data_IF_445337531958
#
_entry.id   IF_445337531958
#
_cell.length_a   1.000
_cell.length_b   1.000
_cell.length_c   1.000
_cell.angle_alpha   90.00
_cell.angle_beta   90.00
_cell.angle_gamma   90.00
#
_symmetry.space_group_name_H-M   'P 1'
#
loop_
_entity.id
_entity.type
_entity.pdbx_description
1 polymer ?
#
# COMPACT_ATOMS: atom_id res chain seq x y z
N UNK A 1 -56.07 6.61 0.53
CA UNK A 1 -55.04 6.45 -0.62
C UNK A 1 -54.16 6.76 0.00
N UNK A 2 -53.38 5.80 0.41
CA UNK A 2 -51.66 6.14 0.93
C UNK A 2 -50.73 5.81 -0.12
N UNK A 3 -50.06 6.99 -0.14
CA UNK A 3 -48.60 6.78 -1.52
C UNK A 3 -47.71 5.80 -1.15
N UNK A 4 -47.31 5.32 -1.66
CA UNK A 4 -46.20 4.41 -1.35
C UNK A 4 -45.26 4.99 -2.23
N UNK A 5 -43.82 5.10 -1.47
CA UNK A 5 -42.06 5.20 -1.94
C UNK A 5 -41.44 4.88 -2.64
N UNK A 6 -40.79 5.32 -3.61
CA UNK A 6 -40.67 4.47 -4.67
C UNK A 6 -38.83 3.76 -3.71
N UNK A 7 -38.73 2.48 -4.80
CA UNK A 7 -37.54 1.84 -3.87
C UNK A 7 -36.32 2.17 -3.97
N UNK A 8 -35.91 2.48 -3.26
CA UNK A 8 -34.13 2.62 -3.23
C UNK A 8 -32.96 1.72 -4.31
N UNK A 9 -33.29 2.49 -5.29
CA UNK A 9 -31.98 1.47 -6.56
C UNK A 9 -30.90 0.67 -5.83
N UNK A 10 -31.04 -0.58 -5.05
CA UNK A 10 -30.03 -1.41 -4.55
C UNK A 10 -29.94 -2.38 -5.92
N UNK A 11 -29.18 -2.04 -7.13
CA UNK A 11 -28.83 -2.84 -8.41
C UNK A 11 -27.75 -3.17 -8.23
N UNK A 12 -26.65 -2.72 -7.90
CA UNK A 12 -25.06 -2.92 -8.77
C UNK A 12 -24.45 -3.79 -7.75
N UNK A 13 -25.04 -4.25 -6.77
CA UNK A 13 -24.32 -5.11 -6.05
C UNK A 13 -24.12 -6.65 -6.32
N UNK A 14 -25.74 -7.21 -6.79
CA UNK A 14 -25.43 -8.54 -7.53
C UNK A 14 -24.51 -8.90 -8.62
N UNK A 15 -25.07 -7.81 -9.75
CA UNK A 15 -23.82 -7.99 -11.53
C UNK A 15 -22.31 -8.20 -10.83
N UNK A 16 -21.33 -6.82 -9.68
CA UNK A 16 -20.64 -6.78 -10.06
C UNK A 16 -19.84 -8.14 -8.97
N UNK A 17 -20.84 -8.53 -8.06
CA UNK A 17 -20.33 -9.93 -7.04
C UNK A 17 -20.55 -11.20 -8.15
N UNK A 18 -21.28 -10.89 -9.48
CA UNK A 18 -21.35 -12.46 -10.65
C UNK A 18 -19.99 -11.71 -11.41
N UNK A 19 -19.93 -10.97 -11.87
CA UNK A 19 -18.51 -10.74 -12.85
C UNK A 19 -17.48 -11.03 -11.79
N UNK A 20 -16.92 -10.67 -10.58
CA UNK A 20 -15.90 -10.62 -9.75
C UNK A 20 -15.90 -12.67 -9.27
N UNK A 21 -17.21 -12.62 -9.27
CA UNK A 21 -16.81 -14.96 -9.24
C UNK A 21 -16.21 -15.54 -10.40
N UNK A 22 -16.89 -15.21 -11.85
CA UNK A 22 -16.44 -15.14 -13.12
C UNK A 22 -14.78 -15.05 -13.24
N UNK A 23 -14.35 -14.18 -12.99
CA UNK A 23 -13.13 -13.60 -12.89
C UNK A 23 -12.20 -14.62 -11.89
N UNK A 24 -12.67 -15.16 -11.22
CA UNK A 24 -11.77 -16.11 -10.20
C UNK A 24 -12.09 -16.90 -10.22
N UNK A 25 -12.92 -17.79 -11.28
CA UNK A 25 -13.16 -19.05 -11.71
C UNK A 25 -11.93 -19.06 -12.97
N UNK A 26 -11.95 -18.31 -13.91
CA UNK A 26 -11.10 -18.10 -14.79
C UNK A 26 -9.96 -18.44 -14.22
N UNK A 27 -9.34 -17.06 -13.55
CA UNK A 27 -7.72 -16.79 -12.49
C UNK A 27 -7.61 -18.91 -12.26
N UNK A 28 -8.19 -19.49 -11.84
CA UNK A 28 -8.05 -20.39 -11.23
C UNK A 28 -7.98 -21.43 -12.52
N UNK A 29 -8.60 -21.59 -13.85
CA UNK A 29 -9.02 -23.00 -14.62
C UNK A 29 -8.11 -22.23 -16.24
N UNK A 30 -7.58 -21.08 -15.95
CA UNK A 30 -6.89 -20.67 -17.73
C UNK A 30 -6.05 -21.81 -17.25
N UNK A 31 -6.01 -22.12 -19.06
CA UNK A 31 -4.51 -22.82 -19.21
C UNK A 31 -3.56 -22.05 -20.72
N UNK A 32 -3.76 -20.77 -20.05
CA UNK A 32 -2.76 -19.96 -21.17
C UNK A 32 -1.53 -19.37 -20.28
N UNK A 33 -0.66 -19.14 -21.45
CA UNK A 33 0.45 -18.54 -20.35
C UNK A 33 0.30 -17.13 -20.47
N UNK A 34 -0.67 -16.62 -19.11
CA UNK A 34 -0.49 -15.10 -18.61
C UNK A 34 -0.11 -14.95 -17.46
N UNK A 35 0.30 -13.95 -17.07
CA UNK A 35 0.50 -13.52 -15.73
C UNK A 35 -0.56 -12.52 -15.37
N UNK A 36 -1.23 -12.75 -14.09
CA UNK A 36 -1.88 -11.69 -13.95
C UNK A 36 -1.12 -10.87 -12.70
N UNK A 37 -1.80 -9.53 -12.83
CA UNK A 37 -1.22 -8.79 -11.09
C UNK A 37 -2.32 -7.58 -10.79
N UNK A 38 -2.47 -7.59 -9.96
CA UNK A 38 -3.44 -7.17 -9.12
C UNK A 38 -3.55 -6.51 -7.46
N UNK A 39 -4.08 -4.86 -7.97
CA UNK A 39 -3.63 -4.17 -6.77
C UNK A 39 -4.83 -3.49 -6.22
N UNK A 40 -4.57 -3.85 -4.70
CA UNK A 40 -6.05 -3.25 -4.01
C UNK A 40 -5.41 -2.34 -2.54
N UNK A 41 -6.42 -0.99 -2.34
CA UNK A 41 -6.08 -0.79 -1.40
C UNK A 41 -6.76 -0.70 -0.38
N UNK A 42 -8.08 -1.42 -0.75
CA UNK A 42 -9.05 -1.32 0.24
C UNK A 42 -9.40 -3.13 0.34
N UNK A 43 -8.43 -4.19 0.98
CA UNK A 43 -8.97 -5.28 1.59
C UNK A 43 -10.01 -5.21 1.50
N UNK A 44 -10.60 -4.61 2.23
CA UNK A 44 -12.12 -4.88 3.08
C UNK A 44 -13.24 -5.23 1.84
N UNK A 45 -13.39 -4.60 1.12
CA UNK A 45 -13.66 -4.64 0.07
C UNK A 45 -13.86 -5.97 -0.82
N UNK A 46 -12.63 -6.71 -0.76
CA UNK A 46 -12.21 -8.13 -1.49
C UNK A 46 -13.39 -9.10 -0.83
N UNK A 47 -13.54 -10.01 -1.61
CA UNK A 47 -14.72 -11.03 -0.65
C UNK A 47 -13.81 -12.09 0.04
N UNK A 48 -13.95 -12.57 0.81
CA UNK A 48 -13.04 -13.29 1.60
C UNK A 48 -12.62 -14.30 0.73
N UNK A 49 -13.04 -14.98 -0.11
CA UNK A 49 -12.76 -15.83 -0.93
C UNK A 49 -11.01 -15.62 -1.27
N UNK A 50 -10.59 -14.53 -1.41
CA UNK A 50 -9.31 -13.93 -1.93
C UNK A 50 -8.05 -14.17 -0.80
N UNK A 51 -8.79 -14.00 0.37
CA UNK A 51 -7.79 -14.55 1.61
C UNK A 51 -7.07 -16.10 1.38
N UNK A 52 -7.99 -16.85 1.37
CA UNK A 52 -7.86 -18.47 1.19
C UNK A 52 -7.29 -18.98 0.03
N UNK A 53 -8.03 -18.86 -1.50
CA UNK A 53 -7.48 -19.08 -2.52
C UNK A 53 -6.39 -19.34 -2.92
N UNK A 54 -6.00 -21.12 -3.37
CA UNK A 54 -5.02 -21.26 -3.74
C UNK A 54 -5.05 -21.01 -5.13
N UNK A 55 -5.29 -19.65 -5.84
CA UNK A 55 -5.35 -18.90 -7.05
C UNK A 55 -4.54 -17.80 -7.21
N UNK A 56 -3.97 -17.47 -6.25
CA UNK A 56 -3.13 -16.69 -6.72
C UNK A 56 -1.73 -16.88 -5.61
N UNK A 57 -0.59 -16.98 -6.52
CA UNK A 57 0.64 -17.72 -6.08
C UNK A 57 1.29 -16.61 -5.45
N UNK A 58 1.11 -15.95 -4.65
CA UNK A 58 1.88 -14.45 -3.91
C UNK A 58 0.76 -13.71 -4.09
N UNK A 59 0.35 -12.89 -2.55
CA UNK A 59 0.31 -11.63 -1.97
C UNK A 59 1.11 -10.97 -1.43
N UNK A 60 1.43 -9.70 -2.29
CA UNK A 60 2.40 -8.71 -1.98
C UNK A 60 1.91 -7.65 -0.95
N UNK A 61 2.25 -7.51 0.15
CA UNK A 61 1.92 -6.15 1.14
C UNK A 61 3.35 -4.72 0.33
N UNK A 62 3.01 -3.93 -0.18
CA UNK A 62 3.50 -2.92 -0.62
C UNK A 62 3.42 -1.73 0.62
N UNK A 63 4.21 -1.33 2.03
CA UNK A 63 4.42 -0.45 2.71
C UNK A 63 4.41 0.79 2.27
N UNK A 64 4.44 2.13 2.96
CA UNK A 64 5.12 3.25 2.75
C UNK A 64 6.76 3.31 2.87
N UNK A 65 7.13 4.09 1.68
CA UNK A 65 8.62 3.66 1.22
C UNK A 65 9.54 3.91 2.49
N UNK A 66 10.44 3.32 2.43
CA UNK A 66 11.82 3.26 3.64
C UNK A 66 12.45 4.99 2.90
N UNK A 67 13.74 5.23 3.58
CA UNK A 67 14.04 5.95 3.49
C UNK A 67 15.25 6.03 1.95
N UNK A 68 15.47 4.90 2.22
CA UNK A 68 16.46 4.46 0.89
C UNK A 68 15.54 4.39 -0.75
N UNK A 69 14.11 3.89 -0.05
CA UNK A 69 13.25 4.01 -1.33
C UNK A 69 12.71 5.18 -1.44
N UNK A 70 12.83 6.39 -0.81
CA UNK A 70 12.28 7.73 -0.91
C UNK A 70 13.13 8.31 -1.57
N UNK A 71 15.05 7.73 -1.51
CA UNK A 71 16.04 8.96 -1.97
C UNK A 71 15.54 8.32 -3.61
N UNK A 72 15.50 6.91 -3.55
CA UNK A 72 15.50 6.49 -4.95
C UNK A 72 14.10 7.22 -5.60
N UNK A 73 13.27 6.72 -4.93
CA UNK A 73 11.89 7.99 -5.57
C UNK A 73 12.81 9.45 -6.14
N UNK A 74 13.31 10.22 -4.99
CA UNK A 74 13.68 11.65 -5.36
C UNK A 74 14.49 11.33 -6.83
N UNK A 75 15.62 10.56 -6.68
CA UNK A 75 15.78 10.41 -7.99
C UNK A 75 15.36 10.46 -8.98
N UNK A 76 14.45 9.37 -9.05
CA UNK A 76 13.62 9.36 -10.30
C UNK A 76 12.49 10.54 -10.65
N UNK A 77 12.49 11.23 -9.62
CA UNK A 77 11.45 12.32 -10.33
C UNK A 77 12.05 13.82 -10.61
N UNK A 78 13.38 13.98 -10.28
CA UNK A 78 14.61 14.97 -10.64
C UNK A 78 14.82 15.24 -11.65
N UNK A 79 15.08 13.71 -12.04
CA UNK A 79 15.47 13.43 -13.25
C UNK A 79 14.17 14.06 -14.69
N UNK A 80 12.99 13.20 -14.21
CA UNK A 80 11.90 13.41 -14.60
C UNK A 80 11.40 14.61 -15.06
N UNK A 81 11.45 15.43 -13.95
CA UNK A 81 11.20 17.02 -13.76
C UNK A 81 12.20 18.01 -14.26
N UNK A 82 13.56 17.44 -14.48
CA UNK A 82 14.87 18.23 -14.94
C UNK A 82 15.35 19.22 -13.74
N UNK A 83 14.94 18.67 -12.81
CA UNK A 83 15.52 19.65 -11.45
C UNK A 83 16.96 18.93 -10.53
N UNK A 84 18.10 20.42 -10.87
CA UNK A 84 18.74 20.13 -9.82
C UNK A 84 19.13 18.76 -8.64
N UNK A 85 19.66 18.20 -8.64
CA UNK A 85 19.42 17.16 -7.80
C UNK A 85 20.52 17.42 -6.69
N UNK A 86 21.31 18.44 -7.04
CA UNK A 86 21.73 19.16 -5.09
C UNK A 86 20.54 20.17 -4.71
N UNK A 87 19.65 20.82 -5.49
CA UNK A 87 18.75 21.09 -4.59
C UNK A 87 18.46 21.22 -3.09
N UNK A 88 18.12 21.79 -2.38
CA UNK A 88 17.69 21.52 -1.08
C UNK A 88 16.24 20.42 -0.85
N UNK A 89 16.63 19.56 -0.59
CA UNK A 89 14.84 19.01 -0.46
C UNK A 89 14.22 19.34 0.59
N UNK A 90 12.77 19.04 1.48
CA UNK A 90 11.81 18.96 1.94
C UNK A 90 12.29 17.96 3.39
N UNK A 91 11.48 18.05 4.33
CA UNK A 91 11.85 17.03 5.15
C UNK A 91 10.49 15.93 4.43
N UNK A 92 10.65 14.90 4.42
CA UNK A 92 10.17 13.76 3.74
C UNK A 92 9.53 12.77 4.56
N UNK A 93 9.57 12.67 5.90
CA UNK A 93 9.68 11.67 6.43
C UNK A 93 7.92 11.40 6.55
N UNK A 94 7.03 11.82 6.61
CA UNK A 94 5.79 11.66 6.24
C UNK A 94 4.98 11.51 4.62
N UNK A 95 6.17 11.84 3.51
CA UNK A 95 5.87 11.30 2.21
C UNK A 95 5.71 10.41 1.56
N UNK A 96 4.74 9.78 0.65
CA UNK A 96 5.01 8.78 -0.18
C UNK A 96 5.48 9.26 -1.37
N UNK A 97 5.92 7.86 -2.27
CA UNK A 97 5.93 8.27 -3.45
C UNK A 97 5.41 9.71 -4.08
N UNK A 98 3.59 9.61 -4.20
CA UNK A 98 2.80 10.52 -4.32
C UNK A 98 3.26 11.95 -4.35
N UNK A 99 3.39 12.49 -2.78
CA UNK A 99 3.91 13.32 -2.30
C UNK A 99 5.09 14.28 -2.80
N UNK A 100 6.43 13.05 -3.10
CA UNK A 100 7.58 13.45 -3.80
C UNK A 100 7.46 13.72 -5.15
N UNK A 101 6.88 12.66 -5.95
CA UNK A 101 6.30 13.24 -7.01
C UNK A 101 5.34 14.58 -7.74
N UNK A 102 4.64 15.02 -6.69
CA UNK A 102 3.77 16.19 -6.35
C UNK A 102 4.51 17.01 -6.48
N UNK A 103 5.72 17.31 -5.26
CA UNK A 103 6.45 18.09 -4.54
C UNK A 103 7.20 18.80 -6.63
N UNK A 104 8.23 17.55 -6.71
CA UNK A 104 8.81 17.99 -8.18
C UNK A 104 8.05 18.66 -8.95
N UNK A 105 7.11 18.02 -9.32
CA UNK A 105 5.93 18.10 -10.50
C UNK A 105 5.79 20.00 -10.11
N UNK A 106 5.29 19.97 -8.95
CA UNK A 106 4.82 21.92 -8.59
C UNK A 106 6.25 22.76 -8.67
N UNK A 107 7.24 22.19 -8.23
CA UNK A 107 8.27 22.87 -8.67
C UNK A 107 8.80 23.09 -10.48
N UNK A 108 8.58 22.24 -10.88
CA UNK A 108 9.13 22.24 -12.44
C UNK A 108 7.80 23.00 -12.78
N UNK A 109 6.52 23.41 -11.97
CA UNK A 109 5.24 23.62 -12.91
C UNK A 109 5.22 25.13 -12.69
N UNK A 110 5.63 25.33 -11.22
CA UNK A 110 5.65 26.89 -10.76
C UNK A 110 7.10 28.08 -11.02
N UNK A 111 8.43 27.01 -11.74
CA UNK A 111 9.50 27.53 -11.61
C UNK A 111 10.24 28.00 -10.18
N UNK A 112 9.76 27.32 -8.65
CA UNK A 112 10.05 27.69 -8.01
C UNK A 112 11.00 26.35 -6.75
N UNK A 113 11.37 26.54 -5.87
CA UNK A 113 12.44 25.79 -5.35
C UNK A 113 11.58 24.67 -4.55
N UNK A 114 12.41 23.19 -4.28
CA UNK A 114 11.46 22.10 -3.62
C UNK A 114 11.07 22.43 -2.43
N UNK A 115 12.05 23.72 -1.19
CA UNK A 115 11.12 23.91 -0.60
C UNK A 115 9.97 24.62 -0.58
N UNK A 116 10.04 25.53 -1.83
CA UNK A 116 8.35 26.15 -1.47
C UNK A 116 7.23 25.28 -2.02
N UNK A 117 7.67 24.14 -3.21
CA UNK A 117 6.74 23.49 -3.50
C UNK A 117 5.92 22.78 -2.54
N UNK A 118 6.93 22.15 -2.05
CA UNK A 118 6.53 21.17 -0.66
C UNK A 118 5.46 21.72 0.29
N UNK A 119 5.52 23.26 0.55
CA UNK A 119 4.07 23.98 1.30
C UNK A 119 2.57 23.58 0.46
N UNK A 120 2.59 23.70 -0.53
CA UNK A 120 1.74 23.02 -1.34
C UNK A 120 1.33 21.68 -1.64
N UNK A 121 2.09 20.87 -1.00
CA UNK A 121 1.52 19.18 -0.89
C UNK A 121 1.05 18.93 0.17
N UNK A 122 0.13 18.48 -0.13
CA UNK A 122 -1.11 17.75 1.16
C UNK A 122 -0.38 16.70 1.34
N UNK A 123 0.09 15.83 2.71
CA UNK A 123 0.71 14.35 3.06
C UNK A 123 -0.51 13.65 3.19
N UNK A 124 -0.92 12.44 2.05
CA UNK A 124 -2.34 11.33 2.52
C UNK A 124 -1.49 10.83 3.80
N UNK A 125 -0.23 10.25 3.80
CA UNK A 125 0.28 9.44 5.09
C UNK A 125 -0.50 10.09 5.90
N UNK A 126 -0.67 11.46 5.98
CA UNK A 126 -1.28 11.45 7.40
C UNK A 126 -2.76 11.45 6.95
N UNK A 127 -3.53 11.78 6.63
CA UNK A 127 -4.66 11.76 6.50
C UNK A 127 -5.42 10.07 6.22
N UNK A 128 -4.49 9.12 5.88
CA UNK A 128 -4.55 8.18 5.72
C UNK A 128 -4.36 7.18 6.60
N UNK A 129 -3.41 7.58 7.87
CA UNK A 129 -2.92 6.63 8.62
C UNK A 129 -3.59 5.35 9.46
N UNK A 130 -5.10 5.70 9.74
CA UNK A 130 -5.67 4.74 9.99
C UNK A 130 -5.86 3.33 9.54
N UNK A 131 -6.20 4.11 7.78
CA UNK A 131 -5.94 2.88 7.09
C UNK A 131 -5.19 2.32 6.31
N UNK A 132 -4.10 2.95 6.30
CA UNK A 132 -2.64 1.75 6.67
C UNK A 132 -2.46 1.32 7.47
N UNK A 133 -2.60 1.57 9.01
CA UNK A 133 -2.39 0.78 9.96
C UNK A 133 -3.35 -0.50 9.94
N UNK A 134 -4.77 -0.13 9.61
CA UNK A 134 -5.33 -1.47 9.27
C UNK A 134 -4.93 -2.08 8.38
N UNK A 135 -4.56 -1.74 7.34
CA UNK A 135 -3.89 -2.69 6.28
C UNK A 135 -2.71 -3.41 6.68
N UNK A 136 -2.14 -2.92 7.78
CA UNK A 136 -0.90 -3.71 8.09
C UNK A 136 -0.88 -4.68 8.98
N UNK A 137 -1.94 -4.28 9.88
CA UNK A 137 -2.25 -5.10 11.19
C UNK A 137 -2.98 -6.66 9.92
N UNK A 138 -3.88 -6.27 9.07
CA UNK A 138 -4.41 -7.43 8.39
C UNK A 138 -3.21 -8.53 7.33
N UNK A 139 -2.30 -7.23 6.61
CA UNK A 139 -1.13 -7.92 5.84
C UNK A 139 -0.09 -8.72 6.68
N UNK A 140 -0.12 -8.59 7.68
CA UNK A 140 0.82 -9.23 9.20
C UNK A 140 0.74 -11.06 9.24
N UNK A 141 1.21 -11.36 8.85
CA UNK A 141 1.28 -12.80 8.88
C UNK A 141 0.62 -13.37 7.56
N UNK A 142 0.75 -12.69 6.58
CA UNK A 142 -0.97 -13.03 5.64
C UNK A 142 -0.60 -12.91 4.14
N UNK A 143 0.75 -11.83 3.59
CA UNK A 143 1.15 -11.27 2.99
C UNK A 143 3.01 -11.71 2.78
N UNK A 144 3.33 -11.97 0.93
CA UNK A 144 4.72 -11.53 1.58
C UNK A 144 5.04 -9.95 1.62
N UNK A 145 6.43 -9.72 1.93
CA UNK A 145 7.19 -8.09 2.12
C UNK A 145 7.52 -7.95 0.83
N UNK A 146 7.25 -6.67 0.16
CA UNK A 146 7.52 -6.19 -1.18
C UNK A 146 8.79 -5.89 -0.85
N UNK A 147 9.69 -5.60 -0.10
CA UNK A 147 10.88 -4.33 0.23
C UNK A 147 11.92 -5.62 0.77
N UNK A 148 11.53 -6.84 1.74
CA UNK A 148 12.15 -7.88 2.35
C UNK A 148 12.19 -8.89 1.86
N UNK A 149 13.17 -9.86 2.30
CA UNK A 149 12.56 -11.49 1.61
C UNK A 149 11.63 -12.13 2.80
N UNK A 150 10.84 -12.79 2.96
CA UNK A 150 10.01 -13.46 3.14
C UNK A 150 8.57 -12.91 4.16
N UNK A 151 7.70 -13.33 5.29
CA UNK A 151 6.45 -12.95 5.41
C UNK A 151 6.59 -11.28 6.12
N UNK A 152 5.72 -10.60 5.80
CA UNK A 152 5.64 -9.36 6.14
C UNK A 152 5.17 -9.65 7.72
N UNK A 153 5.79 -8.37 8.57
CA UNK A 153 5.14 -8.59 9.99
C UNK A 153 5.48 -7.08 10.42
N UNK A 154 3.90 -6.91 10.85
CA UNK A 154 3.85 -5.52 11.37
C UNK A 154 4.30 -5.89 12.85
N UNK A 155 5.44 -4.79 12.86
CA UNK A 155 5.91 -4.61 14.16
C UNK A 155 4.49 -3.01 15.56
N UNK A 156 3.36 -3.87 16.27
CA UNK A 156 3.10 -3.34 16.66
C UNK A 156 4.41 -2.48 18.27
N UNK A 157 4.43 -1.59 18.78
CA UNK A 157 5.32 -0.48 18.43
C UNK A 157 5.26 -0.75 20.70
N UNK A 158 4.22 -2.25 20.59
CA UNK A 158 4.23 -2.85 21.70
C UNK A 158 4.75 -4.01 22.23
N UNK A 159 5.72 -4.89 21.15
CA UNK A 159 6.66 -5.62 21.76
C UNK A 159 7.69 -5.78 22.82
N UNK A 160 7.48 -5.86 23.92
CA UNK A 160 8.34 -5.89 25.24
C UNK A 160 9.33 -6.88 24.08
N UNK A 161 10.83 -6.30 24.44
CA UNK A 161 11.91 -6.74 24.36
C UNK A 161 11.85 -8.28 24.61
N UNK A 162 11.62 -9.64 23.74
CA UNK A 162 11.63 -11.12 24.54
C UNK A 162 13.29 -11.07 24.85
N UNK A 163 13.25 -10.87 26.19
CA UNK A 163 14.31 -10.85 27.28
C UNK A 163 14.98 -11.92 26.74
N UNK A 164 16.23 -12.40 26.72
CA UNK A 164 16.90 -13.49 25.76
C UNK A 164 17.33 -14.27 27.11
N UNK A 165 16.69 -15.62 27.66
CA UNK A 165 16.80 -16.23 29.09
C UNK A 165 17.94 -17.12 28.53
N UNK A 166 19.55 -16.85 28.83
CA UNK A 166 20.59 -17.41 29.39
C UNK A 166 20.13 -18.39 29.30
N UNK A 167 20.19 -20.10 29.57
CA UNK A 167 20.50 -21.30 30.15
C UNK A 167 22.50 -21.35 30.77
N UNK A 168 21.94 -20.83 32.17
CA UNK A 168 23.27 -21.70 32.29
C UNK A 168 23.77 -23.02 32.04
N UNK A 169 24.07 -23.33 31.68
CA UNK A 169 24.96 -24.83 31.73
C UNK A 169 24.95 -24.97 34.04
N UNK A 170 24.33 -26.06 34.45
CA UNK A 170 24.67 -26.46 35.93
C UNK A 170 25.31 -27.61 35.18
N UNK A 171 26.81 -28.03 35.68
CA UNK A 171 27.77 -28.80 35.66
C UNK A 171 27.30 -29.48 37.03
N UNK A 172 26.86 -30.82 36.67
CA UNK A 172 27.69 -31.43 38.19
C UNK A 172 27.73 -33.02 37.66
#
# INVERSE_FOLDING_TARGET
MPWSPWPNGSGDSGVSSRMFGTFLSWLSDHESDVFVVCTANDVSKLPPEFGRSERFDGVFFVDLPSREEKDAIWHIYLQLFEIDPDQRRPQDDNFTGAEIRACCRLAALLDVPLLQAAQNVVPVAVTAAESVERLRTWASGRCLDASHPGIYRHRDGSGKARRRVSRHSSNN
#
